data_IF_457645104907
#
_entry.id   IF_457645104907
#
_cell.length_a   1.000
_cell.length_b   1.000
_cell.length_c   1.000
_cell.angle_alpha   90.00
_cell.angle_beta   90.00
_cell.angle_gamma   90.00
#
_symmetry.space_group_name_H-M   'P 1'
#
loop_
_entity.id
_entity.type
_entity.pdbx_description
1 polymer ?
#
# COMPACT_ATOMS: atom_id res chain seq x y z
N UNK A 1 29.86 -34.44 -13.05
CA UNK A 1 29.01 -32.98 -12.82
C UNK A 1 30.46 -32.09 -12.15
N UNK A 2 30.37 -30.97 -13.28
CA UNK A 2 31.47 -29.64 -12.84
C UNK A 2 30.73 -29.31 -11.82
N UNK A 3 31.32 -29.01 -11.00
CA UNK A 3 31.20 -28.50 -9.65
C UNK A 3 31.41 -26.70 -10.02
N UNK A 4 31.02 -25.61 -9.97
CA UNK A 4 30.92 -24.61 -10.54
C UNK A 4 31.28 -23.76 -8.87
N UNK A 5 32.00 -22.83 -9.07
CA UNK A 5 32.52 -21.68 -7.86
C UNK A 5 31.52 -20.55 -7.83
N UNK A 6 30.35 -20.26 -6.28
CA UNK A 6 29.64 -19.44 -6.13
C UNK A 6 29.95 -18.34 -7.21
N UNK A 7 31.29 -17.62 -6.72
CA UNK A 7 31.69 -16.66 -7.80
C UNK A 7 31.36 -16.71 -9.58
N UNK A 8 31.13 -17.91 -9.87
CA UNK A 8 31.21 -18.77 -11.23
C UNK A 8 30.33 -18.67 -11.59
N UNK A 9 28.85 -19.16 -10.58
CA UNK A 9 27.67 -18.89 -11.16
C UNK A 9 27.25 -17.76 -10.78
N UNK A 10 27.38 -16.76 -9.63
CA UNK A 10 27.24 -15.79 -10.55
C UNK A 10 27.65 -14.86 -11.14
N UNK A 11 28.59 -14.88 -11.97
CA UNK A 11 29.01 -14.39 -13.73
C UNK A 11 28.48 -14.72 -14.22
N UNK A 12 28.02 -16.34 -14.62
CA UNK A 12 26.79 -16.68 -15.41
C UNK A 12 25.86 -16.58 -15.52
N UNK A 13 25.50 -15.99 -14.47
CA UNK A 13 24.01 -15.47 -14.23
C UNK A 13 23.63 -13.89 -14.87
N UNK A 14 24.99 -12.98 -14.04
CA UNK A 14 24.94 -11.74 -14.94
C UNK A 14 25.20 -11.89 -16.91
N UNK A 15 26.05 -13.07 -17.03
CA UNK A 15 26.30 -13.11 -18.87
C UNK A 15 25.12 -13.78 -19.54
N UNK A 16 24.24 -14.24 -18.52
CA UNK A 16 22.87 -14.95 -18.96
C UNK A 16 22.11 -13.59 -19.01
N UNK A 17 21.43 -12.66 -17.76
CA UNK A 17 20.68 -11.56 -17.73
C UNK A 17 20.93 -10.46 -19.27
N UNK A 18 22.41 -10.59 -19.09
CA UNK A 18 22.81 -9.44 -20.47
C UNK A 18 22.28 -9.94 -21.77
N UNK A 19 22.45 -11.67 -21.70
CA UNK A 19 22.25 -11.92 -23.39
C UNK A 19 20.59 -11.85 -23.74
N UNK A 20 19.57 -11.67 -22.54
CA UNK A 20 18.27 -11.78 -22.62
C UNK A 20 17.88 -10.94 -22.82
N UNK A 21 18.67 -9.63 -22.29
CA UNK A 21 18.12 -8.08 -22.66
C UNK A 21 18.49 -7.86 -23.99
N UNK A 22 19.47 -8.42 -24.30
CA UNK A 22 20.04 -7.97 -25.70
C UNK A 22 19.14 -8.49 -26.75
N UNK A 23 18.96 -9.76 -26.64
CA UNK A 23 18.19 -10.79 -27.12
C UNK A 23 16.36 -9.95 -27.40
N UNK A 24 16.14 -9.52 -26.07
CA UNK A 24 14.68 -8.46 -26.37
C UNK A 24 15.05 -7.41 -27.20
N UNK A 25 15.87 -6.32 -27.25
CA UNK A 25 15.92 -5.19 -28.18
C UNK A 25 16.17 -5.58 -29.60
N UNK A 26 17.02 -7.07 -29.59
CA UNK A 26 16.89 -7.14 -31.29
C UNK A 26 15.50 -7.82 -31.44
N UNK A 27 15.03 -8.64 -30.87
CA UNK A 27 13.23 -9.28 -30.88
C UNK A 27 12.41 -7.95 -31.55
N UNK A 28 12.61 -6.61 -30.63
CA UNK A 28 11.37 -5.60 -30.63
C UNK A 28 11.93 -4.86 -32.55
N UNK A 29 13.11 -5.24 -32.81
CA UNK A 29 13.84 -4.71 -33.98
C UNK A 29 13.49 -5.75 -34.84
N UNK A 30 13.64 -6.97 -34.71
CA UNK A 30 12.92 -8.22 -35.80
C UNK A 30 11.30 -8.19 -36.05
N UNK A 31 10.78 -7.68 -35.03
CA UNK A 31 9.70 -7.63 -35.18
C UNK A 31 8.65 -6.17 -36.24
N UNK A 32 9.39 -5.44 -35.62
CA UNK A 32 9.39 -4.47 -37.18
C UNK A 32 9.39 -4.59 -38.38
N UNK A 33 10.60 -5.57 -38.42
CA UNK A 33 10.78 -6.52 -40.24
C UNK A 33 9.75 -7.37 -40.52
N UNK A 34 8.80 -8.10 -39.76
CA UNK A 34 7.81 -9.16 -39.60
C UNK A 34 6.72 -8.21 -40.24
N UNK A 35 6.34 -7.40 -39.27
CA UNK A 35 5.31 -6.70 -39.08
C UNK A 35 5.28 -6.01 -41.23
N UNK A 36 6.96 -5.23 -41.36
CA UNK A 36 6.53 -4.80 -42.29
C UNK A 36 6.55 -5.91 -43.77
N UNK A 37 7.00 -7.45 -43.26
CA UNK A 37 7.25 -8.28 -44.42
C UNK A 37 5.58 -8.45 -44.97
N UNK A 38 4.92 -8.71 -43.98
CA UNK A 38 3.67 -9.37 -43.76
C UNK A 38 2.35 -8.05 -44.28
N UNK A 39 2.47 -6.58 -43.96
CA UNK A 39 1.46 -5.95 -44.36
C UNK A 39 2.04 -4.89 -45.22
N UNK A 40 3.13 -4.70 -45.72
CA UNK A 40 3.61 -3.82 -46.32
C UNK A 40 3.32 -2.12 -45.97
N UNK A 41 3.57 -1.92 -44.71
CA UNK A 41 3.05 -0.90 -43.93
C UNK A 41 4.23 -0.23 -43.12
N UNK A 42 4.31 0.90 -42.72
CA UNK A 42 5.69 1.11 -42.25
C UNK A 42 6.84 1.39 -43.20
N UNK A 43 8.07 2.10 -42.69
CA UNK A 43 9.66 2.28 -43.19
C UNK A 43 9.86 0.94 -43.80
N UNK A 44 10.76 0.77 -44.77
CA UNK A 44 11.00 0.03 -45.50
C UNK A 44 12.41 -0.69 -44.64
N UNK A 45 12.79 -1.52 -44.02
CA UNK A 45 13.76 -1.68 -43.28
C UNK A 45 14.89 -1.96 -43.57
N UNK A 46 16.47 -1.78 -43.27
CA UNK A 46 17.13 -1.66 -43.64
C UNK A 46 18.29 -2.85 -43.99
N UNK A 47 18.62 -3.12 -45.48
CA UNK A 47 18.60 -4.47 -46.32
C UNK A 47 19.69 -5.79 -45.37
N UNK A 48 19.96 -5.70 -44.33
CA UNK A 48 20.56 -6.63 -43.28
C UNK A 48 19.78 -7.49 -42.38
N UNK A 49 18.77 -8.07 -42.73
CA UNK A 49 17.93 -9.07 -41.77
C UNK A 49 18.74 -10.11 -41.42
N UNK A 50 19.18 -10.30 -42.49
CA UNK A 50 20.43 -11.79 -42.09
C UNK A 50 21.31 -11.53 -41.19
N UNK A 51 22.12 -10.45 -40.75
CA UNK A 51 22.95 -10.28 -40.00
C UNK A 51 22.04 -10.36 -38.14
N UNK A 52 20.99 -9.42 -38.32
CA UNK A 52 19.97 -9.32 -37.24
C UNK A 52 19.43 -10.77 -36.57
N UNK A 53 19.02 -11.37 -37.71
CA UNK A 53 18.17 -12.76 -37.18
C UNK A 53 19.43 -13.28 -36.54
N UNK A 54 20.86 -13.51 -37.00
CA UNK A 54 21.92 -14.31 -36.90
C UNK A 54 22.76 -14.01 -35.53
N UNK A 55 22.61 -12.41 -35.05
CA UNK A 55 22.98 -11.86 -33.68
C UNK A 55 21.81 -12.58 -32.35
N UNK A 56 20.38 -12.47 -33.06
CA UNK A 56 19.64 -12.49 -32.40
C UNK A 56 18.98 -14.79 -31.75
N UNK A 57 19.77 -15.20 -32.74
CA UNK A 57 19.85 -16.48 -32.34
C UNK A 57 21.26 -16.43 -31.41
N UNK A 58 21.89 -16.06 -31.84
CA UNK A 58 23.38 -15.98 -30.75
C UNK A 58 22.84 -15.66 -29.24
N UNK A 59 22.25 -14.65 -28.98
CA UNK A 59 22.09 -14.01 -28.05
C UNK A 59 20.80 -14.86 -26.90
N UNK A 60 20.04 -15.41 -27.80
CA UNK A 60 18.99 -16.29 -27.58
C UNK A 60 19.43 -17.89 -26.91
N UNK A 61 20.61 -18.16 -28.14
CA UNK A 61 21.55 -19.04 -27.74
C UNK A 61 22.11 -19.23 -26.07
N UNK A 62 23.23 -18.32 -26.51
CA UNK A 62 23.60 -17.97 -25.37
C UNK A 62 22.76 -17.85 -23.84
N UNK A 63 21.79 -17.21 -23.76
CA UNK A 63 20.86 -17.02 -22.19
C UNK A 63 20.74 -18.27 -22.18
N UNK A 64 20.20 -19.30 -23.33
CA UNK A 64 19.43 -21.27 -22.97
C UNK A 64 20.92 -21.59 -22.17
N UNK A 65 21.98 -21.92 -23.02
CA UNK A 65 23.00 -22.32 -22.26
C UNK A 65 23.38 -21.88 -20.76
N UNK A 66 23.80 -20.86 -20.72
CA UNK A 66 24.20 -20.16 -19.40
C UNK A 66 22.85 -20.08 -18.25
N UNK A 67 21.92 -19.66 -18.52
CA UNK A 67 20.37 -19.82 -17.63
C UNK A 67 20.64 -21.59 -17.30
N UNK A 68 20.77 -22.13 -18.07
CA UNK A 68 20.82 -23.94 -17.44
C UNK A 68 21.77 -24.10 -16.92
N UNK A 69 23.01 -23.76 -16.90
CA UNK A 69 23.92 -24.22 -16.43
C UNK A 69 24.43 -23.86 -15.27
N UNK A 70 23.63 -22.54 -14.62
CA UNK A 70 23.46 -22.00 -13.35
C UNK A 70 22.50 -22.75 -12.75
N UNK A 71 21.08 -23.14 -13.43
CA UNK A 71 19.89 -23.69 -12.75
C UNK A 71 20.58 -25.49 -12.57
N UNK A 72 20.98 -25.50 -13.41
CA UNK A 72 21.34 -27.25 -12.89
C UNK A 72 22.77 -27.88 -12.23
N UNK A 73 23.33 -26.61 -12.03
CA UNK A 73 24.62 -26.84 -11.47
C UNK A 73 24.95 -27.12 -9.66
N UNK A 74 25.00 -28.87 -8.83
CA UNK A 74 24.53 -29.01 -7.92
C UNK A 74 25.08 -28.03 -6.86
N UNK A 75 23.97 -27.60 -6.15
CA UNK A 75 24.02 -26.68 -4.63
C UNK A 75 25.07 -27.29 -4.28
N UNK A 76 26.80 -27.14 -3.47
CA UNK A 76 27.15 -27.65 -2.40
C UNK A 76 26.28 -28.43 -1.41
N UNK A 77 25.97 -29.60 -1.62
CA UNK A 77 25.31 -30.22 -0.34
C UNK A 77 25.78 -29.68 0.89
N UNK A 78 24.62 -29.02 1.40
CA UNK A 78 24.32 -28.37 2.91
C UNK A 78 24.19 -29.57 4.29
N UNK A 79 23.97 -30.37 4.07
CA UNK A 79 23.25 -31.59 4.40
C UNK A 79 24.62 -32.12 5.70
N UNK A 80 25.96 -31.79 5.62
CA UNK A 80 26.94 -31.96 6.17
C UNK A 80 27.42 -30.45 7.29
N UNK A 81 26.91 -29.68 7.08
CA UNK A 81 27.03 -28.46 8.09
C UNK A 81 26.78 -29.43 10.07
N UNK A 82 27.34 -29.86 10.25
CA UNK A 82 27.44 -30.43 12.02
C UNK A 82 27.14 -28.84 12.39
N UNK A 83 25.72 -28.25 12.77
CA UNK A 83 25.71 -27.66 12.95
C UNK A 83 26.25 -27.16 14.74
N UNK A 84 27.44 -26.74 14.85
CA UNK A 84 27.91 -26.45 16.14
C UNK A 84 26.88 -26.60 17.89
N UNK A 85 26.99 -27.55 18.58
CA UNK A 85 25.80 -27.14 19.49
C UNK A 85 26.69 -26.42 20.47
N UNK A 86 25.60 -25.50 20.15
CA UNK A 86 25.61 -24.43 21.59
C UNK A 86 25.74 -22.82 20.70
N UNK A 87 25.63 -22.48 19.25
CA UNK A 87 25.38 -21.17 18.34
C UNK A 87 24.21 -20.61 19.44
N UNK A 88 24.20 -19.66 20.23
CA UNK A 88 22.89 -19.12 21.08
C UNK A 88 21.78 -18.11 19.77
N UNK A 89 20.50 -19.13 19.49
CA UNK A 89 19.64 -18.41 18.28
C UNK A 89 19.70 -17.01 18.46
N UNK A 90 20.10 -16.67 17.43
CA UNK A 90 19.95 -15.05 16.78
C UNK A 90 18.74 -14.29 17.53
N UNK A 91 18.99 -13.39 18.41
CA UNK A 91 17.95 -12.71 19.08
C UNK A 91 16.69 -12.01 18.28
N UNK A 92 15.52 -12.44 18.42
CA UNK A 92 14.58 -11.88 17.23
C UNK A 92 13.84 -10.76 17.83
N UNK A 93 13.72 -9.68 17.30
CA UNK A 93 12.77 -9.14 17.74
C UNK A 93 11.39 -8.99 17.33
N UNK A 94 10.70 -8.81 18.63
CA UNK A 94 9.51 -9.58 18.63
C UNK A 94 8.57 -8.61 19.17
N UNK A 95 8.45 -7.47 19.50
CA UNK A 95 7.68 -6.17 19.79
C UNK A 95 8.42 -5.02 19.43
N UNK A 96 7.61 -3.86 18.94
CA UNK A 96 8.14 -2.56 19.65
C UNK A 96 7.23 -1.58 20.48
N UNK A 97 8.15 -0.81 21.14
CA UNK A 97 7.36 0.12 22.67
C UNK A 97 8.48 1.51 21.72
N UNK A 98 6.74 2.18 21.39
CA UNK A 98 7.08 3.28 20.75
C UNK A 98 6.37 4.62 21.42
N UNK A 99 7.29 5.65 21.90
CA UNK A 99 7.00 6.76 22.28
C UNK A 99 7.77 8.07 21.46
N UNK A 100 7.18 8.83 21.95
CA UNK A 100 7.48 10.49 20.88
C UNK A 100 8.92 10.06 20.71
N UNK A 101 8.70 10.56 18.79
CA UNK A 101 10.52 10.20 18.44
C UNK A 101 11.24 8.94 18.62
N UNK A 102 11.14 8.28 19.27
CA UNK A 102 11.56 7.03 19.78
C UNK A 102 11.12 5.67 19.72
N UNK A 103 11.70 4.45 18.91
CA UNK A 103 11.27 3.38 19.08
C UNK A 103 12.10 2.59 19.93
N UNK A 104 11.87 1.75 20.80
CA UNK A 104 12.77 1.19 21.42
C UNK A 104 12.21 -0.80 20.83
N UNK A 105 13.13 -1.25 20.36
CA UNK A 105 13.33 -2.84 19.64
C UNK A 105 13.15 -3.88 20.85
N UNK A 106 12.11 -4.76 20.75
CA UNK A 106 11.99 -5.79 22.85
C UNK A 106 12.35 -7.09 21.53
N UNK A 107 13.08 -7.96 22.78
CA UNK A 107 13.15 -9.50 22.23
C UNK A 107 12.15 -10.28 22.28
N UNK A 108 12.14 -11.15 22.79
CA UNK A 108 11.67 -12.46 23.05
C UNK A 108 11.38 -12.91 24.47
N UNK A 109 12.18 -12.21 25.38
CA UNK A 109 12.63 -12.05 26.56
C UNK A 109 12.00 -10.96 27.34
N UNK A 110 11.46 -9.73 26.59
CA UNK A 110 11.16 -8.66 26.89
C UNK A 110 12.44 -7.79 27.22
N UNK A 111 13.85 -8.09 26.83
CA UNK A 111 14.99 -7.02 27.35
C UNK A 111 14.53 -6.13 25.78
N UNK A 112 15.56 -5.26 26.30
CA UNK A 112 15.46 -4.09 25.32
C UNK A 112 16.69 -4.52 23.46
N UNK A 113 16.66 -4.82 23.02
CA UNK A 113 17.57 -5.24 21.74
C UNK A 113 18.27 -3.61 21.26
N UNK A 114 17.53 -2.55 21.20
CA UNK A 114 17.84 -1.78 20.42
C UNK A 114 16.98 -0.41 20.19
N UNK A 115 17.27 1.07 20.31
CA UNK A 115 16.96 2.07 20.33
C UNK A 115 16.85 2.59 19.40
N UNK A 116 16.00 3.34 18.57
CA UNK A 116 15.99 4.17 16.92
C UNK A 116 15.26 5.23 17.33
N UNK A 117 15.99 6.63 16.71
CA UNK A 117 15.58 7.68 17.07
C UNK A 117 15.04 8.37 15.84
N UNK A 118 13.64 8.84 15.80
CA UNK A 118 12.81 9.41 14.69
C UNK A 118 13.01 11.32 14.80
N UNK A 119 12.65 11.89 13.35
CA UNK A 119 12.96 13.49 13.48
C UNK A 119 11.75 14.18 13.88
N UNK A 120 11.05 13.57 14.55
CA UNK A 120 9.36 13.73 14.34
C UNK A 120 8.62 13.18 15.61
N UNK A 121 6.95 13.35 15.65
CA UNK A 121 6.35 12.32 16.51
C UNK A 121 5.57 10.99 15.97
N UNK A 122 6.02 9.89 16.36
CA UNK A 122 5.52 9.13 15.81
C UNK A 122 4.07 8.94 15.87
N UNK A 123 3.44 8.65 14.70
CA UNK A 123 1.98 8.20 14.91
C UNK A 123 1.74 6.40 15.35
N UNK A 124 2.31 5.90 14.73
CA UNK A 124 2.30 4.25 14.53
C UNK A 124 3.42 4.28 14.01
N UNK A 125 4.03 2.93 14.60
CA UNK A 125 5.24 2.00 14.00
C UNK A 125 4.84 0.31 13.98
N UNK A 126 4.84 -0.18 12.94
CA UNK A 126 4.92 -1.64 13.18
C UNK A 126 5.90 -2.72 12.63
N UNK A 127 6.19 -3.80 12.92
CA UNK A 127 7.17 -4.80 13.27
C UNK A 127 6.65 -5.88 11.89
N UNK A 128 6.95 -5.50 10.96
CA UNK A 128 6.45 -6.74 9.65
C UNK A 128 7.18 -6.98 8.50
N UNK A 129 7.40 -8.06 8.04
CA UNK A 129 7.97 -8.83 6.77
C UNK A 129 6.71 -7.89 5.43
N UNK A 130 7.38 -6.83 4.88
CA UNK A 130 6.92 -6.65 3.80
C UNK A 130 7.15 -6.78 2.70
N UNK A 131 8.13 -7.36 2.41
CA UNK A 131 8.61 -8.14 1.10
C UNK A 131 8.39 -9.35 0.59
N UNK A 132 8.43 -10.15 2.22
CA UNK A 132 8.22 -11.64 1.81
C UNK A 132 9.76 -12.61 1.92
N UNK A 133 10.60 -11.95 2.23
CA UNK A 133 11.76 -12.49 2.82
C UNK A 133 12.02 -12.93 4.26
N UNK A 134 10.84 -13.03 4.84
CA UNK A 134 11.06 -13.73 6.48
C UNK A 134 11.66 -12.93 7.16
N UNK A 135 12.39 -11.59 6.89
CA UNK A 135 12.75 -10.55 8.02
C UNK A 135 11.86 -9.31 8.15
N UNK A 136 11.69 -9.45 9.07
CA UNK A 136 10.93 -8.13 9.53
C UNK A 136 11.62 -6.87 9.29
N UNK A 137 10.91 -5.78 8.73
CA UNK A 137 11.02 -4.68 9.12
C UNK A 137 10.06 -3.83 9.81
N UNK A 138 10.61 -2.38 10.27
CA UNK A 138 10.09 -1.71 10.58
C UNK A 138 9.48 -0.30 10.25
N UNK A 139 8.16 -0.16 10.20
CA UNK A 139 7.68 0.65 9.15
C UNK A 139 6.72 1.44 10.49
N UNK A 140 6.78 2.71 10.01
CA UNK A 140 7.05 4.18 10.94
C UNK A 140 6.03 5.28 10.10
N UNK A 141 5.11 5.68 10.65
CA UNK A 141 3.71 6.99 10.24
C UNK A 141 4.55 7.92 11.48
N UNK A 142 4.82 9.27 10.60
CA UNK A 142 5.20 10.09 11.42
C UNK A 142 4.14 11.33 11.45
N UNK A 143 3.64 11.78 12.20
CA UNK A 143 3.13 12.66 12.59
C UNK A 143 3.50 14.13 12.58
N UNK A 144 2.70 15.22 13.31
CA UNK A 144 3.46 16.67 14.01
C UNK A 144 4.01 16.59 15.03
N UNK A 145 4.46 17.53 15.08
CA UNK A 145 5.13 17.69 16.64
C UNK A 145 4.08 18.66 16.98
N UNK A 146 4.14 18.55 18.62
CA UNK A 146 3.02 19.29 19.43
C UNK A 146 3.15 21.00 18.61
N UNK A 147 4.14 21.69 18.14
CA UNK A 147 4.01 22.85 17.79
C UNK A 147 4.12 23.19 16.38
N UNK A 148 2.83 23.65 16.25
CA UNK A 148 1.97 23.81 14.98
C UNK A 148 2.60 24.77 14.31
N UNK A 149 3.40 25.64 14.84
CA UNK A 149 4.01 26.87 13.87
C UNK A 149 5.61 26.57 13.98
N UNK A 150 6.53 25.58 15.01
CA UNK A 150 7.64 24.62 14.54
C UNK A 150 7.99 24.43 13.57
N UNK A 151 8.73 24.92 12.36
CA UNK A 151 9.03 24.27 11.05
C UNK A 151 8.78 22.68 11.49
N UNK A 152 8.54 22.33 10.09
CA UNK A 152 8.29 20.48 10.42
C UNK A 152 9.80 19.92 10.57
N UNK A 153 10.19 19.20 11.53
CA UNK A 153 11.28 18.09 11.57
C UNK A 153 11.21 17.30 10.26
N UNK A 154 12.76 17.44 9.98
CA UNK A 154 12.79 16.50 8.64
C UNK A 154 12.20 15.12 8.31
N UNK A 155 11.54 14.66 9.19
CA UNK A 155 10.84 13.38 8.53
C UNK A 155 9.12 13.45 8.62
N UNK A 156 8.63 15.01 8.84
CA UNK A 156 6.77 15.29 9.35
C UNK A 156 6.44 14.88 7.52
N UNK A 157 4.91 14.13 7.74
CA UNK A 157 4.67 13.77 6.79
C UNK A 157 5.10 12.49 5.64
N UNK A 158 6.46 11.84 6.75
CA UNK A 158 7.02 10.89 5.52
C UNK A 158 6.38 9.33 6.76
N UNK A 159 6.43 8.78 5.61
CA UNK A 159 6.32 7.35 5.78
C UNK A 159 7.62 6.62 5.92
N UNK A 160 8.27 5.41 6.79
CA UNK A 160 9.91 5.26 6.94
C UNK A 160 9.60 3.82 6.99
N UNK A 161 10.56 3.09 6.31
CA UNK A 161 11.08 1.81 6.56
C UNK A 161 12.59 1.74 7.00
N UNK A 162 12.71 0.58 7.65
CA UNK A 162 13.49 0.51 8.84
C UNK A 162 13.90 -0.44 8.87
N UNK A 163 15.29 -1.10 8.54
CA UNK A 163 15.94 -2.58 9.37
C UNK A 163 15.51 -2.57 10.75
N UNK A 164 15.62 -3.56 11.20
CA UNK A 164 16.40 -4.27 12.27
C UNK A 164 17.07 -3.10 13.55
N UNK A 165 18.51 -2.93 12.45
CA UNK A 165 19.84 -2.58 12.90
C UNK A 165 19.50 -0.70 12.87
N UNK A 166 17.85 -0.26 12.49
CA UNK A 166 17.82 1.03 12.43
C UNK A 166 18.52 1.84 10.98
N UNK A 167 18.88 1.09 10.40
CA UNK A 167 18.93 1.87 8.61
C UNK A 167 17.99 1.68 8.21
N UNK A 168 17.80 3.05 7.56
CA UNK A 168 16.27 3.31 6.40
C UNK A 168 16.96 2.43 5.08
N UNK A 169 15.90 1.83 5.04
CA UNK A 169 15.75 1.01 3.90
C UNK A 169 15.07 2.02 2.54
N UNK A 170 14.22 2.93 2.80
CA UNK A 170 13.50 4.13 2.02
C UNK A 170 12.50 4.79 2.87
N UNK A 171 12.11 6.26 2.07
CA UNK A 171 11.12 6.93 2.78
C UNK A 171 10.47 7.34 1.60
N UNK A 172 9.56 7.33 2.54
CA UNK A 172 7.81 8.58 1.39
C UNK A 172 7.83 9.52 1.76
N UNK A 173 8.09 10.58 1.24
CA UNK A 173 6.99 12.08 1.53
C UNK A 173 6.19 11.95 0.89
N UNK A 174 4.90 12.60 2.09
CA UNK A 174 3.51 12.09 1.44
C UNK A 174 3.01 13.77 1.30
N UNK A 175 4.12 14.96 1.57
CA UNK A 175 3.77 16.33 1.53
C UNK A 175 3.73 16.38 0.01
N UNK A 176 2.37 16.89 -0.35
CA UNK A 176 2.17 17.21 -1.59
C UNK A 176 1.15 18.19 -1.26
N UNK A 177 1.00 19.39 -2.01
CA UNK A 177 -0.18 20.51 -2.50
C UNK A 177 -1.43 19.45 -2.91
N UNK A 178 -2.37 19.91 -1.90
CA UNK A 178 -4.15 18.89 -2.15
C UNK A 178 -4.11 19.57 -4.00
N UNK A 179 -4.39 18.61 -4.68
CA UNK A 179 -5.07 19.13 -5.89
C UNK A 179 -6.20 20.37 -6.64
N UNK A 180 -6.41 20.52 -5.06
CA UNK A 180 -7.21 21.64 -5.23
C UNK A 180 -6.86 23.30 -4.43
N UNK A 181 -5.68 22.87 -3.71
CA UNK A 181 -5.49 23.93 -3.27
C UNK A 181 -4.95 25.28 -4.24
N UNK A 182 -5.24 25.28 -5.44
CA UNK A 182 -4.78 26.49 -6.28
C UNK A 182 -5.23 27.73 -6.44
N UNK A 183 -6.60 27.34 -5.04
CA UNK A 183 -7.74 28.65 -5.05
C UNK A 183 -8.24 28.90 -3.69
N UNK A 184 -7.70 28.07 -2.89
CA UNK A 184 -8.45 28.34 -1.02
C UNK A 184 -7.42 28.35 -0.56
N UNK A 185 -6.83 29.66 -0.18
CA UNK A 185 -5.67 30.61 0.77
C UNK A 185 -5.92 29.33 2.29
N UNK A 186 -4.82 28.60 2.64
CA UNK A 186 -4.85 28.43 3.88
C UNK A 186 -4.10 26.78 4.00
N UNK A 187 -3.59 26.34 2.55
CA UNK A 187 -3.55 24.68 3.05
C UNK A 187 -1.95 25.00 3.12
N UNK A 188 -0.99 24.31 3.61
CA UNK A 188 0.24 23.99 3.55
C UNK A 188 0.76 22.81 2.55
N UNK A 189 0.17 21.91 2.54
CA UNK A 189 0.58 21.20 1.44
C UNK A 189 1.68 20.08 2.15
N UNK A 190 2.31 20.61 3.20
CA UNK A 190 2.12 19.59 4.39
C UNK A 190 1.48 18.96 5.39
N UNK A 191 2.05 17.48 5.01
CA UNK A 191 0.56 16.56 5.56
C UNK A 191 1.20 16.11 6.52
N UNK A 192 0.40 15.17 7.60
CA UNK A 192 0.95 14.39 8.77
C UNK A 192 0.27 12.86 8.72
N UNK A 193 0.71 11.85 9.03
CA UNK A 193 -0.16 10.36 8.80
C UNK A 193 -0.58 10.23 10.32
N UNK A 194 -1.37 9.96 10.32
CA UNK A 194 -2.17 9.54 11.52
C UNK A 194 -2.42 8.46 11.78
N UNK A 195 -2.36 7.34 10.64
CA UNK A 195 -2.54 6.03 10.63
C UNK A 195 -2.35 5.52 9.69
N UNK A 196 -1.57 4.31 9.39
CA UNK A 196 -1.48 2.87 8.46
C UNK A 196 -2.15 2.09 8.77
N UNK A 197 -2.75 1.26 7.46
CA UNK A 197 -2.84 -0.47 7.58
C UNK A 197 -1.59 -1.17 6.69
N UNK A 198 -0.90 -2.27 7.36
CA UNK A 198 -0.44 -3.17 6.37
C UNK A 198 -1.14 -4.41 5.92
N UNK A 199 -1.03 -4.38 4.67
CA UNK A 199 -2.15 -5.68 4.40
C UNK A 199 -1.56 -6.29 2.84
N UNK A 200 -1.70 -7.61 2.31
CA UNK A 200 -1.27 -8.27 1.17
C UNK A 200 -2.72 -7.95 -0.14
N UNK A 201 -2.44 -6.07 -0.02
CA UNK A 201 -3.92 -5.78 -0.99
C UNK A 201 -3.99 -6.52 -2.73
N UNK A 202 -2.79 -7.62 -2.77
CA UNK A 202 -2.83 -7.47 -4.13
C UNK A 202 -2.92 -9.12 -4.13
N UNK A 203 -2.55 -9.81 -2.96
CA UNK A 203 -2.36 -11.89 -3.12
C UNK A 203 -1.18 -12.16 -3.35
N UNK A 204 -0.21 -11.10 -3.39
CA UNK A 204 1.23 -11.87 -4.44
C UNK A 204 2.30 -12.15 -3.11
N UNK A 205 1.41 -12.61 -2.16
CA UNK A 205 2.53 -12.63 -0.59
C UNK A 205 3.86 -11.32 0.15
N UNK A 206 3.52 -10.40 -0.97
CA UNK A 206 3.85 -8.49 -0.16
C UNK A 206 2.91 -8.28 -0.06
N UNK A 207 2.91 -6.89 1.29
CA UNK A 207 2.71 -6.03 2.29
C UNK A 207 2.55 -4.78 1.47
N UNK A 208 1.27 -4.37 1.00
CA UNK A 208 1.28 -2.83 0.57
C UNK A 208 0.71 -1.95 2.42
N UNK A 209 1.14 -0.59 1.88
CA UNK A 209 1.00 0.06 2.99
C UNK A 209 0.16 1.05 2.76
N UNK A 210 -1.14 1.03 3.19
CA UNK A 210 -2.33 2.22 3.24
C UNK A 210 -2.40 3.19 3.98
N UNK A 211 -1.71 4.24 3.79
CA UNK A 211 -1.41 5.14 4.78
C UNK A 211 -2.72 6.62 4.49
N UNK A 212 -3.24 6.76 5.68
CA UNK A 212 -3.48 7.84 6.42
C UNK A 212 -3.11 9.49 6.19
N UNK A 213 -3.63 10.62 6.03
CA UNK A 213 -2.71 11.32 6.03
C UNK A 213 -3.74 12.53 5.82
N UNK A 214 -2.93 13.77 6.68
CA UNK A 214 -4.32 15.19 6.50
C UNK A 214 -3.10 16.17 5.86
N UNK A 215 -3.70 17.33 5.18
CA UNK A 215 -3.14 18.69 5.51
C UNK A 215 -2.76 18.75 6.84
N UNK A 216 -1.60 19.92 6.95
CA UNK A 216 -1.34 20.26 8.62
C UNK A 216 -2.70 20.80 9.27
N UNK A 217 -3.09 21.71 8.44
CA UNK A 217 -4.19 22.35 8.54
C UNK A 217 -5.74 21.89 9.29
N UNK A 218 -5.68 20.50 9.42
CA UNK A 218 -6.64 18.99 9.88
C UNK A 218 -7.63 18.51 8.06
N UNK A 219 -7.50 19.27 7.53
CA UNK A 219 -7.68 18.86 6.04
C UNK A 219 -7.69 19.97 5.12
N UNK A 220 -7.64 19.28 3.62
CA UNK A 220 -7.82 17.61 3.65
C UNK A 220 -7.47 16.36 3.60
N UNK A 221 -8.16 15.22 3.75
CA UNK A 221 -7.36 13.90 3.47
C UNK A 221 -6.71 13.44 2.26
N UNK A 222 -5.70 12.18 2.51
CA UNK A 222 -5.23 11.27 1.66
C UNK A 222 -4.96 10.14 2.03
N UNK A 223 -5.34 9.42 1.50
CA UNK A 223 -5.70 7.65 1.12
C UNK A 223 -4.29 7.39 0.09
N UNK A 224 -3.02 6.67 0.60
CA UNK A 224 -2.33 6.45 -0.34
C UNK A 224 -1.51 5.24 0.21
N UNK A 225 -1.95 4.47 -1.23
CA UNK A 225 -0.66 2.61 -1.07
C UNK A 225 0.58 3.25 -1.89
N UNK A 226 1.07 2.23 -0.85
CA UNK A 226 3.03 2.38 -0.93
C UNK A 226 3.11 1.11 -1.32
N UNK A 227 4.07 0.80 -1.84
CA UNK A 227 4.39 -0.67 -2.16
C UNK A 227 5.86 -1.23 -1.16
N UNK A 228 6.14 -2.29 -0.90
CA UNK A 228 6.90 -2.81 -0.26
C UNK A 228 8.16 -2.09 -0.35
N UNK A 229 8.98 -1.63 -1.64
CA UNK A 229 10.23 -1.14 -2.54
C UNK A 229 9.83 0.62 -2.04
N UNK A 230 8.86 1.49 -1.40
CA UNK A 230 8.56 2.85 -1.19
C UNK A 230 7.75 3.43 -2.22
N UNK A 231 7.54 2.36 -3.56
CA UNK A 231 6.68 3.37 -4.76
C UNK A 231 5.50 3.52 -4.29
N UNK A 232 5.06 4.54 -4.19
CA UNK A 232 3.20 5.18 -4.48
C UNK A 232 2.83 4.16 -5.43
N UNK A 233 1.87 3.62 -5.65
CA UNK A 233 0.96 2.74 -6.14
C UNK A 233 -0.28 3.87 -6.58
N UNK A 234 -0.76 4.26 -5.97
CA UNK A 234 -2.05 5.10 -6.05
C UNK A 234 -2.45 5.87 -4.58
N UNK A 235 -3.41 6.60 -5.16
CA UNK A 235 -3.75 8.20 -4.07
C UNK A 235 -5.42 8.31 -4.42
N UNK A 236 -5.90 8.61 -3.00
CA UNK A 236 -7.21 9.03 -3.01
C UNK A 236 -7.21 10.43 -2.18
N UNK A 237 -8.06 11.31 -2.94
CA UNK A 237 -7.97 12.29 -1.34
C UNK A 237 -9.75 12.78 -1.09
N UNK A 238 -10.18 13.07 0.10
CA UNK A 238 -10.88 13.35 0.55
C UNK A 238 -11.29 14.51 1.03
N UNK A 239 -12.07 15.45 1.35
CA UNK A 239 -11.98 16.82 1.74
C UNK A 239 -12.32 17.04 3.26
N UNK A 240 -12.82 15.94 3.95
CA UNK A 240 -12.49 15.89 5.25
C UNK A 240 -12.09 14.60 6.05
N UNK A 241 -11.71 14.67 7.09
CA UNK A 241 -10.64 14.12 7.82
C UNK A 241 -11.33 12.57 7.54
N UNK A 242 -10.56 11.96 7.45
CA UNK A 242 -10.12 9.73 7.17
C UNK A 242 -9.67 9.23 8.82
N UNK A 243 -10.96 8.91 9.46
CA UNK A 243 -10.33 8.21 10.70
C UNK A 243 -9.97 6.70 10.92
N UNK A 244 -10.16 5.74 9.65
CA UNK A 244 -9.63 4.71 10.26
C UNK A 244 -10.17 4.26 8.45
N UNK A 245 -8.94 3.02 8.60
CA UNK A 245 -9.57 2.36 7.09
C UNK A 245 -9.08 0.45 7.94
N UNK A 246 -10.27 -0.51 6.88
CA UNK A 246 -9.59 -1.83 7.19
C UNK A 246 -9.82 -2.47 5.64
N UNK A 247 -9.28 -3.43 5.81
CA UNK A 247 -9.43 -4.76 4.48
C UNK A 247 -10.65 -5.46 4.98
N UNK A 248 -10.82 -5.71 3.59
CA UNK A 248 -12.51 -6.43 3.46
C UNK A 248 -12.04 -8.05 1.76
N UNK A 249 -12.22 -9.05 2.44
CA UNK A 249 -12.57 -9.78 1.29
C UNK A 249 -13.22 -9.96 0.44
N UNK A 250 -13.65 -9.34 -1.00
CA UNK A 250 -14.91 -9.91 -1.66
C UNK A 250 -14.26 -11.31 -2.34
N UNK A 251 -15.18 -12.39 -2.00
CA UNK A 251 -14.58 -13.68 -2.20
C UNK A 251 -15.63 -14.00 -3.37
N UNK A 252 -16.67 -13.63 -3.92
CA UNK A 252 -17.06 -13.35 -5.35
C UNK A 252 -15.76 -13.14 -6.39
N UNK A 253 -15.91 -12.20 -6.59
CA UNK A 253 -14.06 -11.33 -6.94
C UNK A 253 -12.70 -12.00 -6.70
N UNK A 254 -12.28 -12.80 -5.94
CA UNK A 254 -11.36 -12.78 -5.27
C UNK A 254 -10.29 -11.82 -5.23
N UNK A 255 -10.88 -10.91 -4.28
CA UNK A 255 -9.78 -9.61 -4.42
C UNK A 255 -10.01 -8.97 -2.93
N UNK A 256 -9.73 -8.16 -2.12
CA UNK A 256 -9.30 -7.13 -1.49
C UNK A 256 -10.05 -5.89 -1.59
N UNK A 257 -11.18 -5.74 -0.53
CA UNK A 257 -11.32 -3.80 -1.03
C UNK A 257 -10.35 -2.93 0.23
N UNK A 258 -10.72 -1.99 0.15
CA UNK A 258 -10.25 -0.75 1.42
C UNK A 258 -11.69 -0.55 1.72
N UNK A 259 -12.03 -0.42 2.81
CA UNK A 259 -13.38 0.59 3.42
C UNK A 259 -12.48 1.69 4.68
N UNK A 260 -13.32 2.80 4.55
CA UNK A 260 -12.99 3.38 5.18
C UNK A 260 -13.89 4.47 5.90
N UNK A 261 -13.81 4.80 6.90
CA UNK A 261 -14.43 5.97 7.71
C UNK A 261 -14.24 7.41 7.78
N UNK A 262 -14.89 8.44 7.28
CA UNK A 262 -14.38 10.19 7.46
C UNK A 262 -15.60 10.54 7.76
N UNK A 263 -15.62 11.46 7.73
CA UNK A 263 -16.14 13.37 8.08
C UNK A 263 -16.16 13.51 6.14
N UNK A 264 -17.07 14.31 6.02
CA UNK A 264 -16.60 14.77 4.62
C UNK A 264 -17.39 16.36 4.83
N UNK A 265 -16.50 17.44 4.72
CA UNK A 265 -16.58 18.59 4.96
C UNK A 265 -17.59 19.26 4.06
N UNK A 266 -17.63 19.06 2.78
CA UNK A 266 -17.61 20.05 1.14
C UNK A 266 -19.11 19.43 1.48
N UNK A 267 -19.88 18.66 1.97
CA UNK A 267 -21.46 17.83 1.90
C UNK A 267 -21.95 18.46 3.30
N UNK A 268 -21.66 19.62 3.60
CA UNK A 268 -22.04 20.63 4.76
C UNK A 268 -22.64 21.26 4.29
N UNK A 269 -22.45 22.29 3.25
CA UNK A 269 -23.84 22.97 2.48
C UNK A 269 -24.78 22.30 1.96
N UNK A 270 -24.76 20.90 1.78
CA UNK A 270 -25.98 20.40 1.29
C UNK A 270 -26.70 19.94 2.68
N UNK A 271 -26.37 18.94 3.59
CA UNK A 271 -26.67 19.07 5.18
C UNK A 271 -26.72 19.45 6.75
N UNK A 272 -26.56 20.42 5.78
CA UNK A 272 -26.39 21.75 7.35
C UNK A 272 -25.25 21.24 8.75
N UNK A 273 -24.41 20.54 8.18
CA UNK A 273 -23.76 19.47 9.15
C UNK A 273 -22.43 18.61 8.08
N UNK A 274 -21.46 18.90 8.49
CA UNK A 274 -20.27 17.44 8.32
C UNK A 274 -20.66 16.33 8.59
N UNK A 275 -21.39 15.55 7.68
CA UNK A 275 -21.58 14.32 7.63
C UNK A 275 -20.46 13.24 7.80
N UNK A 276 -20.87 12.55 9.02
CA UNK A 276 -20.27 10.86 8.61
C UNK A 276 -20.20 10.41 7.76
N UNK A 277 -19.50 9.48 7.29
CA UNK A 277 -19.18 8.81 5.90
C UNK A 277 -18.37 7.17 5.97
N UNK A 278 -18.89 6.56 5.09
CA UNK A 278 -18.18 5.13 5.07
C UNK A 278 -18.80 4.67 3.31
N UNK A 279 -17.44 4.51 2.87
CA UNK A 279 -16.88 3.93 1.88
C UNK A 279 -16.53 3.43 1.08
N UNK A 280 -16.17 1.80 0.30
CA UNK A 280 -15.06 1.47 -0.35
C UNK A 280 -14.38 2.18 -1.60
N UNK A 281 -13.40 1.46 -1.57
CA UNK A 281 -12.16 1.52 -2.90
C UNK A 281 -11.57 0.05 -3.13
N UNK A 282 -11.27 -0.08 -4.90
CA UNK A 282 -10.98 -1.41 -4.68
C UNK A 282 -9.38 -0.79 -5.11
N UNK A 283 -8.38 -1.21 -4.63
CA UNK A 283 -6.77 -0.94 -4.91
C UNK A 283 -6.20 -0.86 -6.14
N UNK A 284 -7.24 -1.81 -6.80
CA UNK A 284 -6.31 -1.91 -8.18
C UNK A 284 -6.76 -0.60 -8.62
N UNK A 285 -7.79 0.12 -8.53
CA UNK A 285 -8.66 1.29 -9.53
C UNK A 285 -8.72 2.53 -8.56
N UNK A 286 -7.94 2.40 -7.39
CA UNK A 286 -7.68 3.95 -6.40
C UNK A 286 -7.21 5.39 -7.25
N UNK A 287 -7.73 6.13 -7.20
CA UNK A 287 -7.68 6.91 -7.71
C UNK A 287 -8.72 8.61 -7.64
N UNK A 288 -8.24 9.59 -7.53
CA UNK A 288 -9.19 10.40 -7.56
C UNK A 288 -9.56 11.61 -6.48
N UNK A 289 -10.89 11.66 -6.61
CA UNK A 289 -11.55 12.76 -4.98
C UNK A 289 -12.75 12.01 -4.76
N UNK A 290 -13.34 12.16 -3.79
CA UNK A 290 -14.09 12.01 -2.95
C UNK A 290 -15.37 13.49 -3.23
N UNK A 291 -16.63 12.42 -3.59
CA UNK A 291 -17.97 13.53 -4.01
C UNK A 291 -17.81 14.66 -2.58
N UNK A 292 -18.77 15.84 -2.73
CA UNK A 292 -19.12 15.97 -4.23
C UNK A 292 -18.72 16.42 -5.48
N UNK A 293 -17.40 15.96 -5.72
CA UNK A 293 -16.75 16.22 -6.93
C UNK A 293 -16.21 17.26 -7.31
N UNK A 294 -16.27 18.81 -6.13
CA UNK A 294 -16.19 20.16 -6.43
C UNK A 294 -15.08 21.08 -6.96
N UNK A 295 -14.10 19.97 -7.48
CA UNK A 295 -12.75 20.14 -7.60
C UNK A 295 -12.24 19.49 -9.45
N UNK A 296 -12.69 20.69 -10.13
CA UNK A 296 -12.29 20.49 -11.68
C UNK A 296 -11.26 19.89 -12.23
N UNK A 297 -10.10 20.52 -11.70
CA UNK A 297 -8.53 19.34 -11.81
C UNK A 297 -8.92 18.31 -10.67
N UNK A 298 -9.27 17.34 -10.48
CA UNK A 298 -9.19 15.94 -10.02
C UNK A 298 -10.36 15.50 -10.45
N UNK A 299 -9.94 14.05 -10.70
CA UNK A 299 -10.72 12.98 -11.19
C UNK A 299 -11.78 12.43 -10.72
N UNK A 300 -12.96 11.99 -10.53
CA UNK A 300 -13.53 11.94 -9.76
C UNK A 300 -13.08 9.73 -9.64
N UNK A 301 -13.18 10.19 -7.98
CA UNK A 301 -12.59 8.82 -7.46
C UNK A 301 -13.69 7.38 -7.78
N UNK A 302 -12.53 6.27 -7.66
CA UNK A 302 -13.50 5.50 -8.35
C UNK A 302 -13.82 4.82 -6.83
N UNK A 303 -14.43 5.21 -5.86
CA UNK A 303 -15.30 4.75 -4.96
C UNK A 303 -16.45 3.78 -5.41
N UNK A 304 -16.44 2.19 -5.45
CA UNK A 304 -17.15 1.49 -4.92
C UNK A 304 -18.85 1.58 -4.66
N UNK A 305 -18.75 2.46 -3.45
CA UNK A 305 -20.21 2.78 -2.91
C UNK A 305 -19.26 3.93 -2.39
N UNK A 306 -20.61 4.81 -1.55
CA UNK A 306 -20.29 6.21 -0.59
C UNK A 306 -21.51 6.31 -0.05
N UNK A 307 -21.36 5.85 1.04
CA UNK A 307 -22.36 5.92 2.46
C UNK A 307 -22.47 6.95 3.10
N UNK A 308 -23.84 7.84 3.47
CA UNK A 308 -23.68 8.39 4.72
C UNK A 308 -24.19 8.42 5.69
N UNK A 309 -24.24 8.45 6.93
CA UNK A 309 -25.02 8.63 8.00
C UNK A 309 -25.18 10.04 8.19
N UNK A 310 -26.80 10.39 8.22
CA UNK A 310 -27.85 11.84 8.39
C UNK A 310 -27.70 11.78 9.91
N UNK A 311 -27.48 12.83 10.55
CA UNK A 311 -27.87 13.80 11.55
C UNK A 311 -28.57 13.40 12.49
N UNK A 312 -28.73 12.84 13.83
CA UNK A 312 -27.89 13.61 14.09
C UNK A 312 -26.49 12.30 14.63
N UNK A 313 -26.48 11.37 13.78
CA UNK A 313 -25.49 10.33 14.32
C UNK A 313 -24.05 10.13 13.79
N UNK A 314 -23.38 9.86 14.30
CA UNK A 314 -22.46 9.57 13.98
C UNK A 314 -21.33 8.54 13.91
N UNK A 315 -20.59 7.81 12.78
CA UNK A 315 -19.95 6.75 12.74
C UNK A 315 -18.85 6.86 13.45
N UNK A 316 -18.67 6.18 14.48
CA UNK A 316 -18.25 5.78 15.98
C UNK A 316 -16.51 5.03 15.74
N UNK A 317 -17.02 3.75 14.62
CA UNK A 317 -16.27 2.49 14.55
C UNK A 317 -16.56 1.80 13.09
N UNK A 318 -15.77 1.45 12.44
CA UNK A 318 -15.73 0.25 11.24
C UNK A 318 -15.51 -0.70 11.77
N UNK A 319 -16.03 -2.06 11.49
CA UNK A 319 -15.31 -3.60 11.63
C UNK A 319 -15.57 -4.13 10.79
N UNK A 320 -14.54 -5.56 10.36
CA UNK A 320 -14.96 -6.44 9.35
C UNK A 320 -15.28 -7.77 10.04
N UNK A 321 -16.84 -8.15 8.81
CA UNK A 321 -16.70 -9.97 9.92
C UNK A 321 -17.08 -10.33 8.46
N UNK A 322 -16.47 -11.76 8.82
CA UNK A 322 -16.53 -12.79 7.70
C UNK A 322 -17.77 -13.43 7.79
N UNK A 323 -18.17 -13.55 6.87
CA UNK A 323 -19.72 -14.56 6.68
C UNK A 323 -19.45 -15.91 6.49
N UNK A 324 -20.26 -16.82 7.04
CA UNK A 324 -20.70 -18.02 6.48
C UNK A 324 -20.43 -18.50 4.88
N UNK A 325 -21.12 -16.94 4.33
CA UNK A 325 -22.11 -17.19 2.87
C UNK A 325 -20.94 -16.66 2.29
N UNK A 326 -19.83 -16.08 2.49
CA UNK A 326 -18.79 -15.85 1.40
C UNK A 326 -18.41 -14.34 1.30
N UNK A 327 -19.78 -13.33 1.57
CA UNK A 327 -19.56 -11.67 1.90
C UNK A 327 -19.00 -11.27 2.60
N UNK A 328 -17.94 -10.95 3.02
CA UNK A 328 -17.94 -10.13 4.28
C UNK A 328 -18.11 -8.96 4.72
N UNK A 329 -18.86 -8.51 6.01
CA UNK A 329 -19.57 -7.37 6.11
C UNK A 329 -18.84 -6.28 6.61
N UNK A 330 -19.32 -4.84 6.30
CA UNK A 330 -19.29 -3.66 6.98
C UNK A 330 -19.54 -4.22 8.12
N UNK A 331 -19.17 -3.72 9.30
CA UNK A 331 -20.02 -3.29 10.56
C UNK A 331 -19.74 -1.96 11.02
N UNK A 332 -21.06 -0.95 11.21
CA UNK A 332 -20.47 0.48 11.30
C UNK A 332 -21.17 0.83 12.89
N UNK A 333 -20.42 0.98 13.71
CA UNK A 333 -21.28 1.45 14.76
C UNK A 333 -21.16 2.69 14.70
N UNK A 334 -22.31 3.43 15.65
CA UNK A 334 -22.73 4.73 15.60
C UNK A 334 -22.34 5.17 16.80
N UNK A 335 -22.28 6.05 17.83
CA UNK A 335 -21.89 7.41 18.83
C UNK A 335 -23.55 6.70 19.15
N UNK A 336 -24.77 6.74 19.08
CA UNK A 336 -25.84 6.33 19.53
C UNK A 336 -26.51 4.64 20.25
N UNK A 337 -25.27 3.86 19.56
CA UNK A 337 -25.01 2.72 19.72
C UNK A 337 -25.46 1.39 18.47
N UNK A 338 -26.04 1.93 17.82
CA UNK A 338 -26.66 1.18 16.54
C UNK A 338 -25.04 1.17 15.82
N UNK A 339 -25.29 -0.68 15.41
CA UNK A 339 -24.69 -1.24 14.30
C UNK A 339 -25.59 -1.68 13.18
N UNK A 340 -24.90 -1.07 12.12
CA UNK A 340 -25.14 -1.03 10.38
C UNK A 340 -24.47 -2.21 10.16
N UNK A 341 -24.92 -2.99 9.50
CA UNK A 341 -24.19 -4.45 9.06
C UNK A 341 -24.71 -3.86 7.38
N UNK A 342 -23.03 -3.79 6.70
CA UNK A 342 -23.44 -3.23 5.44
C UNK A 342 -23.18 -4.22 4.58
N UNK A 343 -22.95 -4.55 2.91
CA UNK A 343 -22.75 -5.44 2.27
C UNK A 343 -21.24 -4.94 1.62
N UNK A 344 -20.23 -5.15 1.76
CA UNK A 344 -18.74 -4.71 1.58
C UNK A 344 -18.82 -4.71 0.14
N UNK A 345 -19.36 -4.94 -0.73
CA UNK A 345 -19.39 -4.72 -2.46
C UNK A 345 -20.41 -3.37 -3.04
N UNK A 346 -21.64 -3.79 -2.14
CA UNK A 346 -22.90 -2.20 -2.92
C UNK A 346 -22.87 -1.36 -2.17
N UNK A 347 -22.61 -1.67 -0.82
CA UNK A 347 -22.66 -0.50 0.28
C UNK A 347 -24.13 -0.54 0.96
N UNK A 348 -25.07 -1.14 0.49
CA UNK A 348 -26.53 -1.83 1.24
C UNK A 348 -26.66 -2.39 2.04
N UNK A 349 -27.62 -1.67 3.03
CA UNK A 349 -27.77 -1.78 4.75
C UNK A 349 -28.56 -3.24 4.94
N UNK A 350 -27.61 -4.03 5.17
CA UNK A 350 -27.93 -5.66 4.98
C UNK A 350 -29.28 -5.63 6.37
N UNK A 351 -28.75 -4.79 7.43
CA UNK A 351 -29.95 -4.70 8.44
C UNK A 351 -29.40 -3.57 9.80
N UNK A 352 -29.79 -3.49 10.85
CA UNK A 352 -29.50 -2.67 11.56
C UNK A 352 -29.63 -3.15 13.32
N UNK A 353 -29.25 -3.01 14.12
CA UNK A 353 -29.39 -3.57 15.32
C UNK A 353 -29.16 -2.60 15.84
N UNK A 354 -29.46 -2.22 17.43
CA UNK A 354 -29.30 -1.49 18.41
C UNK A 354 -28.21 -2.29 19.43
N UNK A 355 -27.45 -1.53 20.03
CA UNK A 355 -26.41 -1.73 21.64
C UNK A 355 -27.42 -1.78 22.33
N UNK A 356 -27.67 -2.63 23.64
CA UNK A 356 -29.00 -2.42 24.75
C UNK A 356 -28.33 -1.53 25.61
N UNK A 357 -28.78 -0.21 25.29
CA UNK A 357 -29.06 0.33 27.03
C UNK A 357 -30.32 1.28 26.21
N UNK A 358 -31.32 0.41 26.11
CA UNK A 358 -32.81 1.17 26.80
C UNK A 358 -33.78 2.70 25.92
N UNK A 359 -33.20 2.82 24.70
CA UNK A 359 -34.23 3.93 24.26
C UNK A 359 -34.29 3.25 22.62
N UNK A 360 -35.43 2.80 22.16
CA UNK A 360 -35.35 2.64 20.65
C UNK A 360 -35.63 3.74 20.08
N UNK A 361 -34.78 4.44 20.13
CA UNK A 361 -34.94 5.62 18.94
C UNK A 361 -35.06 4.84 17.57
N UNK A 362 -35.66 5.50 16.31
CA UNK A 362 -35.77 5.28 15.14
C UNK A 362 -34.10 4.80 14.42
N UNK A 363 -33.97 3.78 13.96
CA UNK A 363 -32.64 3.85 13.54
C UNK A 363 -32.06 5.00 12.54
N UNK A 364 -30.93 5.67 12.49
CA UNK A 364 -30.51 6.27 11.54
C UNK A 364 -30.79 6.29 10.32
N UNK A 365 -30.83 7.31 9.85
CA UNK A 365 -30.83 7.48 8.27
C UNK A 365 -29.42 7.27 7.77
N UNK A 366 -29.54 5.66 6.39
CA UNK A 366 -28.44 6.05 6.03
C UNK A 366 -28.21 6.08 4.53
N UNK A 367 -27.87 6.92 3.17
CA UNK A 367 -27.91 6.97 2.01
C UNK A 367 -26.44 6.77 1.34
N UNK A 368 -26.79 6.21 0.61
CA UNK A 368 -25.92 5.87 -0.78
C UNK A 368 -25.67 6.62 -1.60
N UNK A 369 -24.41 7.78 -1.57
CA UNK A 369 -24.51 9.00 -2.54
C UNK A 369 -23.71 8.27 -4.36
N UNK A 370 -24.71 8.44 -5.06
CA UNK A 370 -24.11 8.08 -6.34
C UNK A 370 -23.05 9.23 -7.17
#
# INVERSE_FOLDING_TARGET
MLYLPPELKLILGIVAAFAGVLAGIIGNVLSTHIVYFFTKRGRKPNPRPKLIWLMFYLSAFIFIVFSSVAAFAPSPDTSNVVLAPNTPEPLRPTSLEVKPSVIDIIDQNGDRMQQIKIQGNISKAELTDIDGDKIPEIIVGVAETQDYFAHPRDDCGKLIALKISGDRLWEVDLSTLPAYAINVGGWTGEVVINNFLIVDLFGDDKMEIVTLSHDLMFYPSKLTIILSDGSVSAEYWHPGFIYDVKSVVDHENDRMLLVARAVNNDLATQYNSNPSVVFALDPLEIGGQSPPYIFFEVERGAQLWYGMMVLPDHIQAIETRSMPTGVDQVVVQTDTGHFFYIDSIDGGVISVTAGGTGVQQNPPEYILIE
#
